data_IF_149639000850
#
_entry.id   IF_149639000850
#
_cell.length_a   1.000
_cell.length_b   1.000
_cell.length_c   1.000
_cell.angle_alpha   90.00
_cell.angle_beta   90.00
_cell.angle_gamma   90.00
#
_symmetry.space_group_name_H-M   'P 1'
#
loop_
_entity.id
_entity.type
_entity.pdbx_description
1 polymer ?
#
# COMPACT_ATOMS: atom_id res chain seq x y z
N UNK A 1 -25.28 12.18 9.62
CA UNK A 1 -25.13 10.81 9.04
C UNK A 1 -23.59 10.92 10.23
N UNK A 2 -23.42 9.89 11.28
CA UNK A 2 -22.31 9.52 12.01
C UNK A 2 -21.80 8.56 11.42
N UNK A 3 -20.33 8.73 11.32
CA UNK A 3 -19.21 7.58 10.35
C UNK A 3 -18.91 6.64 11.09
N UNK A 4 -19.71 5.76 11.15
CA UNK A 4 -19.19 4.40 11.42
C UNK A 4 -17.90 3.89 11.95
N UNK A 5 -17.22 4.52 12.94
CA UNK A 5 -15.79 3.98 12.89
C UNK A 5 -15.90 2.68 13.91
N UNK A 6 -15.23 1.47 13.29
CA UNK A 6 -14.79 0.53 13.61
C UNK A 6 -13.43 0.16 14.11
N UNK A 7 -13.09 -0.34 15.31
CA UNK A 7 -11.78 -0.84 15.72
C UNK A 7 -11.47 -2.53 15.49
N UNK A 8 -10.84 -2.81 14.80
CA UNK A 8 -10.29 -3.62 14.27
C UNK A 8 -8.63 -3.97 15.26
N UNK A 9 -9.22 -5.33 16.44
CA UNK A 9 -8.15 -5.75 17.16
C UNK A 9 -6.47 -6.19 16.35
N UNK A 10 -5.44 -5.82 16.86
CA UNK A 10 -4.56 -6.57 16.20
C UNK A 10 -4.20 -7.59 17.03
N UNK A 11 -3.62 -8.69 16.36
CA UNK A 11 -3.65 -9.91 16.92
C UNK A 11 -2.43 -10.08 17.71
N UNK A 12 -1.84 -9.76 17.66
CA UNK A 12 -0.23 -9.72 18.73
C UNK A 12 -0.43 -8.91 19.79
N UNK A 13 -1.10 -7.89 20.31
CA UNK A 13 -1.39 -6.31 21.44
C UNK A 13 -2.18 -7.18 22.32
N UNK A 14 -1.47 -7.07 23.58
CA UNK A 14 -2.77 -6.82 25.04
C UNK A 14 -3.50 -5.89 24.85
N UNK A 15 -5.20 -6.27 24.99
CA UNK A 15 -6.18 -5.26 24.71
C UNK A 15 -6.39 -4.30 25.33
N UNK A 16 -5.70 -3.94 26.72
CA UNK A 16 -5.88 -3.02 27.45
C UNK A 16 -5.47 -1.64 27.27
N UNK A 17 -4.75 -1.78 25.98
CA UNK A 17 -3.91 -0.71 25.74
C UNK A 17 -4.61 -0.03 24.13
N UNK A 18 -5.17 1.21 23.93
CA UNK A 18 -6.06 1.74 22.79
C UNK A 18 -4.95 1.60 21.30
N UNK A 19 -3.40 1.40 21.56
CA UNK A 19 -2.85 0.88 20.47
C UNK A 19 -3.04 -0.70 20.01
N UNK A 20 -3.59 -1.25 20.45
CA UNK A 20 -3.79 -2.83 20.41
C UNK A 20 -5.04 -2.73 19.30
N UNK A 21 -5.67 -1.25 18.53
CA UNK A 21 -6.92 -1.33 17.66
C UNK A 21 -6.13 -0.83 16.96
N UNK A 22 -7.04 -1.10 15.36
CA UNK A 22 -6.74 -0.45 14.15
C UNK A 22 -8.06 0.80 13.94
N UNK A 23 -7.96 1.92 13.86
CA UNK A 23 -9.42 2.22 13.50
C UNK A 23 -9.86 2.23 12.03
N UNK A 24 -10.69 2.22 11.39
CA UNK A 24 -10.92 1.66 10.30
C UNK A 24 -12.55 2.72 9.98
N UNK A 25 -12.97 3.70 8.88
CA UNK A 25 -14.05 4.05 8.92
C UNK A 25 -14.55 3.19 7.84
N UNK A 26 -15.78 2.50 7.89
CA UNK A 26 -16.44 1.99 7.31
C UNK A 26 -17.17 2.17 6.13
N UNK A 27 -17.33 3.13 5.05
CA UNK A 27 -18.77 3.69 4.15
C UNK A 27 -19.69 2.99 3.77
N UNK A 28 -20.60 3.46 3.89
CA UNK A 28 -22.03 2.77 3.50
C UNK A 28 -21.84 2.21 1.88
N UNK A 29 -22.48 1.72 1.64
CA UNK A 29 -22.94 1.19 0.13
C UNK A 29 -22.34 1.91 -0.98
N UNK A 30 -23.46 3.61 -1.10
CA UNK A 30 -23.04 4.53 -2.09
C UNK A 30 -21.84 5.20 -1.39
N UNK A 31 -21.23 5.44 -0.67
CA UNK A 31 -19.78 5.83 -0.34
C UNK A 31 -18.82 5.18 -1.02
N UNK A 32 -18.85 3.97 -0.68
CA UNK A 32 -17.90 2.80 -0.98
C UNK A 32 -18.09 3.12 -2.62
N UNK A 33 -19.46 3.07 -3.29
CA UNK A 33 -19.18 3.36 -4.54
C UNK A 33 -18.75 4.37 -5.30
N UNK A 34 -19.10 5.39 -4.40
CA UNK A 34 -18.43 7.27 -5.38
C UNK A 34 -16.97 6.63 -5.13
N UNK A 35 -16.22 6.21 -3.79
CA UNK A 35 -14.90 6.15 -3.90
C UNK A 35 -14.40 5.26 -4.97
N UNK A 36 -15.17 4.07 -5.62
CA UNK A 36 -14.40 3.24 -6.52
C UNK A 36 -14.67 4.02 -7.66
N UNK A 37 -15.20 4.59 -8.11
CA UNK A 37 -15.44 6.00 -9.19
C UNK A 37 -14.63 6.60 -9.22
N UNK A 38 -13.70 7.55 -8.27
CA UNK A 38 -13.03 8.37 -7.68
C UNK A 38 -12.08 7.75 -8.27
N UNK A 39 -11.48 6.25 -7.90
CA UNK A 39 -10.24 5.42 -7.56
C UNK A 39 -9.99 4.89 -9.38
N UNK A 40 -11.05 4.28 -9.86
CA UNK A 40 -10.95 4.11 -11.45
C UNK A 40 -10.45 5.46 -12.39
N UNK A 41 -11.30 6.48 -12.37
CA UNK A 41 -10.86 7.08 -12.59
C UNK A 41 -9.65 8.47 -12.27
N UNK A 42 -8.77 8.32 -11.15
CA UNK A 42 -7.75 8.58 -11.08
C UNK A 42 -6.42 7.70 -11.56
N UNK A 43 -6.64 6.55 -11.29
CA UNK A 43 -5.84 5.62 -11.87
C UNK A 43 -5.70 5.84 -13.66
N UNK A 44 -7.09 5.92 -14.41
CA UNK A 44 -6.92 5.83 -15.77
C UNK A 44 -6.48 7.43 -16.10
N UNK A 45 -6.34 8.58 -15.46
CA UNK A 45 -6.06 9.42 -16.12
C UNK A 45 -4.32 9.63 -15.40
N UNK A 46 -3.72 9.06 -14.50
CA UNK A 46 -2.42 8.97 -14.11
C UNK A 46 -1.73 8.06 -15.32
N UNK A 47 -2.47 6.83 -15.95
CA UNK A 47 -1.98 6.07 -16.60
C UNK A 47 -1.74 6.39 -18.11
N UNK A 48 -3.08 7.39 -18.18
CA UNK A 48 -3.52 7.87 -19.68
C UNK A 48 -2.62 9.42 -20.08
N UNK A 49 -3.36 10.33 -19.09
CA UNK A 49 -3.15 11.68 -19.39
C UNK A 49 -1.82 12.28 -18.90
N UNK A 50 -1.30 11.52 -17.44
CA UNK A 50 -0.71 12.49 -16.45
C UNK A 50 0.68 11.41 -16.54
N UNK A 51 1.55 12.43 -15.48
CA UNK A 51 2.60 11.07 -15.25
C UNK A 51 2.23 10.63 -14.22
N UNK A 52 2.46 9.19 -15.10
CA UNK A 52 2.27 7.65 -13.96
C UNK A 52 2.93 7.79 -13.05
N UNK A 53 2.89 6.75 -12.01
CA UNK A 53 3.40 6.70 -10.72
C UNK A 53 4.84 5.97 -10.74
N UNK A 54 5.91 6.33 -10.02
CA UNK A 54 7.43 6.34 -10.22
C UNK A 54 7.32 4.64 -10.75
N UNK A 55 8.10 4.09 -10.62
CA UNK A 55 8.40 2.75 -11.22
C UNK A 55 8.49 1.68 -10.06
N UNK A 56 9.36 2.36 -9.10
CA UNK A 56 9.74 1.64 -7.42
C UNK A 56 8.48 2.22 -6.89
N UNK A 57 7.59 2.37 -7.15
CA UNK A 57 6.12 2.31 -6.44
C UNK A 57 5.05 1.16 -6.89
N UNK A 58 4.96 0.46 -5.88
CA UNK A 58 4.60 -1.25 -6.32
C UNK A 58 3.23 -1.26 -5.42
N UNK A 59 2.78 -0.73 -4.26
CA UNK A 59 2.06 -0.76 -3.77
C UNK A 59 0.37 -0.23 -4.18
N UNK A 60 -0.40 -1.21 -4.16
CA UNK A 60 -2.06 -0.73 -4.69
C UNK A 60 -1.66 -0.06 -6.19
N UNK A 61 -0.87 -0.88 -7.05
CA UNK A 61 -0.84 -0.65 -8.81
C UNK A 61 -1.13 -1.82 -9.36
N UNK A 62 -2.06 -1.38 -10.02
CA UNK A 62 -1.99 -2.57 -11.50
C UNK A 62 -0.63 -3.24 -11.97
N UNK A 63 -0.95 -4.50 -12.08
CA UNK A 63 0.56 -5.42 -12.77
C UNK A 63 1.26 -5.01 -11.79
N UNK A 64 1.64 -4.42 -10.54
CA UNK A 64 2.94 -4.10 -9.38
C UNK A 64 2.05 -5.44 -8.07
N UNK A 65 3.05 -5.77 -7.66
CA UNK A 65 2.81 -6.75 -6.05
C UNK A 65 3.90 -6.68 -5.23
N UNK A 66 4.04 -7.00 -3.97
CA UNK A 66 5.05 -6.88 -2.75
C UNK A 66 6.08 -7.79 -3.18
N UNK A 67 5.88 -9.19 -4.55
CA UNK A 67 7.01 -9.67 -4.68
C UNK A 67 7.72 -9.09 -6.11
N UNK A 68 7.41 -8.29 -6.75
CA UNK A 68 7.79 -7.53 -7.55
C UNK A 68 9.18 -6.63 -6.91
N UNK A 69 8.66 -5.46 -5.94
CA UNK A 69 9.30 -5.43 -4.59
C UNK A 69 10.34 -5.60 -4.41
N UNK A 70 10.33 -6.73 -3.54
CA UNK A 70 11.02 -7.74 -3.32
C UNK A 70 12.19 -7.97 -4.08
N UNK A 71 11.86 -8.66 -5.14
CA UNK A 71 12.49 -8.89 -6.55
C UNK A 71 13.55 -7.67 -6.93
N UNK A 72 12.66 -6.91 -6.58
CA UNK A 72 13.94 -5.61 -7.18
C UNK A 72 14.69 -5.28 -5.96
N UNK A 73 14.32 -5.14 -5.14
CA UNK A 73 15.64 -5.18 -3.82
C UNK A 73 16.46 -6.17 -4.11
N UNK A 74 16.44 -7.46 -4.13
CA UNK A 74 17.32 -8.66 -4.48
C UNK A 74 18.17 -8.66 -5.56
N UNK A 75 17.25 -7.94 -6.52
CA UNK A 75 18.37 -7.80 -7.97
C UNK A 75 19.68 -6.61 -7.97
N UNK A 76 19.13 -5.40 -6.72
CA UNK A 76 20.09 -4.69 -7.03
C UNK A 76 20.64 -5.42 -5.62
N UNK A 77 20.40 -5.65 -4.83
CA UNK A 77 21.30 -6.31 -3.39
C UNK A 77 22.78 -7.42 -4.28
N UNK A 78 21.79 -8.35 -4.89
CA UNK A 78 22.83 -9.03 -6.06
C UNK A 78 23.76 -8.31 -6.93
N UNK A 79 23.76 -6.91 -7.10
CA UNK A 79 24.68 -6.13 -8.22
C UNK A 79 25.68 -5.65 -7.33
N UNK A 80 25.57 -4.64 -6.24
CA UNK A 80 25.79 -4.33 -5.18
C UNK A 80 26.72 -5.00 -4.24
N UNK A 81 26.50 -6.30 -4.14
CA UNK A 81 28.18 -7.27 -3.79
C UNK A 81 28.91 -7.98 -4.72
N UNK A 82 28.14 -7.81 -5.93
CA UNK A 82 28.71 -8.52 -7.62
C UNK A 82 30.38 -7.62 -7.30
N UNK A 83 29.71 -5.79 -7.10
CA UNK A 83 31.13 -5.08 -7.31
C UNK A 83 32.03 -4.69 -5.86
N UNK A 84 31.69 -6.10 -5.15
CA UNK A 84 32.05 -5.55 -3.80
C UNK A 84 32.00 -5.01 -2.39
N UNK A 85 30.49 -4.49 -2.88
CA UNK A 85 29.89 -4.28 -2.13
C UNK A 85 29.26 -4.50 -0.92
N UNK A 86 28.98 -3.96 0.50
CA UNK A 86 28.13 -4.44 1.65
C UNK A 86 26.70 -3.76 1.41
N UNK A 87 25.48 -4.31 1.65
CA UNK A 87 24.13 -3.70 1.98
C UNK A 87 23.94 -4.39 3.34
N UNK A 88 23.27 -3.42 3.90
CA UNK A 88 22.82 -3.19 5.48
C UNK A 88 21.38 -2.85 5.45
N UNK A 89 20.15 -3.93 6.05
CA UNK A 89 18.74 -3.48 6.20
C UNK A 89 18.70 -2.73 7.43
N UNK A 90 17.30 -2.26 7.21
CA UNK A 90 17.27 -1.15 8.55
C UNK A 90 15.93 -1.50 8.67
#
# INVERSE_FOLDING_TARGET
MERGKVLLKKEDRATDSPSAYRPICLLDEIGKLFERIVAIRLNEHLSCDGPDLADSQYRFRRERSTVDAITRVRSLLEQAISQGGIALAI
#
